data_IF_947745671303
#
_entry.id   IF_947745671303
#
_cell.length_a   1.000
_cell.length_b   1.000
_cell.length_c   1.000
_cell.angle_alpha   90.00
_cell.angle_beta   90.00
_cell.angle_gamma   90.00
#
_symmetry.space_group_name_H-M   'P 1'
#
loop_
_entity.id
_entity.type
_entity.pdbx_description
1 polymer ?
#
# COMPACT_ATOMS: atom_id res chain seq x y z
N UNK A 1 14.52 -8.51 -22.75
CA UNK A 1 13.51 -7.97 -21.38
C UNK A 1 12.24 -8.03 -22.61
N UNK A 2 10.59 -9.17 -22.26
CA UNK A 2 9.90 -8.85 -22.20
C UNK A 2 8.90 -7.81 -22.51
N UNK A 3 7.80 -7.31 -23.44
CA UNK A 3 7.42 -6.10 -23.10
C UNK A 3 6.76 -5.90 -21.73
N UNK A 4 5.99 -7.21 -20.93
CA UNK A 4 5.44 -7.73 -20.12
C UNK A 4 6.30 -6.89 -18.61
N UNK A 5 7.84 -7.62 -18.69
CA UNK A 5 8.41 -7.11 -17.89
C UNK A 5 9.03 -5.43 -18.10
N UNK A 6 8.86 -4.80 -18.95
CA UNK A 6 9.27 -3.55 -19.28
C UNK A 6 8.23 -2.47 -18.58
N UNK A 7 6.73 -3.31 -19.01
CA UNK A 7 5.50 -2.67 -18.50
C UNK A 7 5.66 -2.00 -16.86
N UNK A 8 6.08 -3.75 -16.10
CA UNK A 8 6.00 -3.85 -14.39
C UNK A 8 7.05 -3.08 -14.23
N UNK A 9 8.13 -2.53 -14.28
CA UNK A 9 9.26 -2.11 -13.98
C UNK A 9 8.83 -0.45 -14.50
N UNK A 10 7.98 0.07 -14.95
CA UNK A 10 7.45 1.23 -15.65
C UNK A 10 6.42 1.69 -14.15
N UNK A 11 5.43 0.58 -13.99
CA UNK A 11 4.70 0.67 -13.09
C UNK A 11 4.97 0.64 -11.54
N UNK A 12 5.95 0.23 -11.24
CA UNK A 12 6.81 0.30 -10.24
C UNK A 12 7.32 1.28 -10.01
N UNK A 13 8.32 1.83 -11.05
CA UNK A 13 8.85 3.01 -10.99
C UNK A 13 7.80 4.57 -10.51
N UNK A 14 6.90 4.34 -11.16
CA UNK A 14 5.92 5.49 -11.06
C UNK A 14 5.15 5.40 -9.64
N UNK A 15 5.15 3.71 -8.89
CA UNK A 15 4.22 3.32 -7.56
C UNK A 15 5.58 4.11 -6.66
N UNK A 16 6.50 4.09 -6.67
CA UNK A 16 7.73 4.62 -5.96
C UNK A 16 7.81 6.09 -6.35
N UNK A 17 7.75 6.47 -7.17
CA UNK A 17 7.67 8.39 -7.20
C UNK A 17 6.45 8.57 -6.70
N UNK A 18 5.23 7.93 -6.41
CA UNK A 18 3.95 8.52 -5.95
C UNK A 18 4.00 8.18 -4.51
N UNK A 19 4.82 7.14 -4.01
CA UNK A 19 5.25 6.76 -2.81
C UNK A 19 5.68 7.72 -2.11
N UNK A 20 6.88 7.98 -2.19
CA UNK A 20 7.69 9.23 -1.74
C UNK A 20 6.92 10.22 -1.99
N UNK A 21 6.47 10.85 -2.67
CA UNK A 21 5.49 12.16 -2.56
C UNK A 21 4.26 11.99 -1.45
N UNK A 22 3.86 10.80 -0.97
CA UNK A 22 2.56 10.66 -0.06
C UNK A 22 3.01 9.88 1.31
N UNK A 23 4.25 9.30 1.07
CA UNK A 23 4.84 8.58 2.29
C UNK A 23 4.85 9.28 3.85
N UNK A 24 5.37 10.39 4.02
CA UNK A 24 5.54 11.27 5.44
C UNK A 24 3.86 10.75 5.85
N UNK A 25 3.05 11.73 4.76
CA UNK A 25 1.41 11.57 5.07
C UNK A 25 0.84 10.52 5.49
N UNK A 26 1.57 9.22 4.80
CA UNK A 26 0.19 8.20 5.17
C UNK A 26 1.09 7.12 6.60
N UNK A 27 1.94 7.58 6.54
CA UNK A 27 3.28 7.18 7.75
C UNK A 27 2.18 8.04 9.04
N UNK A 28 1.77 9.40 8.52
CA UNK A 28 1.51 9.79 9.98
C UNK A 28 -0.28 9.32 10.27
N UNK A 29 -0.47 8.82 9.57
CA UNK A 29 -2.31 8.66 9.42
C UNK A 29 -2.36 7.56 10.89
N UNK A 30 -2.84 7.32 11.77
CA UNK A 30 -3.71 6.26 12.74
C UNK A 30 -3.57 4.82 12.34
N UNK A 31 -2.52 3.76 12.86
CA UNK A 31 -2.81 2.63 12.61
C UNK A 31 -1.90 2.06 11.27
N UNK A 32 -1.33 3.18 10.79
CA UNK A 32 -0.40 2.67 10.06
C UNK A 32 0.81 2.65 10.28
N UNK A 33 1.39 0.90 9.86
CA UNK A 33 3.05 0.61 10.15
C UNK A 33 3.93 1.01 9.30
N UNK A 34 3.80 0.84 8.13
CA UNK A 34 4.75 0.51 6.94
C UNK A 34 4.04 1.16 5.90
N UNK A 35 4.80 1.56 4.49
CA UNK A 35 4.46 2.08 3.54
C UNK A 35 5.51 1.09 2.19
N UNK A 36 4.88 0.64 1.06
CA UNK A 36 5.63 -0.24 0.40
C UNK A 36 5.33 0.28 -1.10
N UNK A 37 5.93 -0.85 -1.59
CA UNK A 37 5.46 -0.77 -3.14
C UNK A 37 5.59 -1.99 -3.58
N UNK A 38 4.28 -3.33 -4.00
CA UNK A 38 4.35 -4.70 -4.18
C UNK A 38 2.90 -4.77 -4.80
N UNK A 39 3.33 -6.23 -5.12
CA UNK A 39 1.88 -6.79 -5.74
C UNK A 39 0.69 -6.29 -4.71
N UNK A 40 -0.37 -5.98 -5.33
CA UNK A 40 -1.62 -5.81 -4.43
C UNK A 40 -2.42 -7.16 -3.73
N UNK A 41 -2.62 -7.67 -2.66
CA UNK A 41 -3.48 -8.72 -1.98
C UNK A 41 -4.77 -8.71 -2.48
N UNK A 42 -6.10 -9.79 -2.58
CA UNK A 42 -6.94 -9.72 -2.22
C UNK A 42 -6.95 -11.23 -1.59
N UNK A 43 -7.82 -11.18 -0.59
CA UNK A 43 -8.43 -12.30 -0.06
C UNK A 43 -6.95 -12.93 1.03
N UNK A 44 -5.87 -12.28 1.13
CA UNK A 44 -4.78 -13.06 1.48
C UNK A 44 -4.07 -13.61 0.05
N UNK A 45 -4.29 -13.58 -1.09
CA UNK A 45 -3.67 -13.98 -2.32
C UNK A 45 -2.56 -12.90 -2.99
N UNK A 46 -1.50 -12.55 -3.20
CA UNK A 46 -1.01 -11.42 -4.11
C UNK A 46 -1.27 -11.49 -5.60
N UNK A 47 -1.79 -10.53 -6.24
CA UNK A 47 -2.40 -10.74 -7.56
C UNK A 47 -1.07 -10.09 -8.49
N UNK A 48 -0.88 -9.55 -10.16
CA UNK A 48 -0.45 -9.43 -10.49
C UNK A 48 -0.49 -7.83 -11.21
N UNK A 49 -1.26 -7.34 -9.59
CA UNK A 49 -2.08 -5.49 -9.55
C UNK A 49 -0.15 -5.06 -9.13
N UNK A 50 0.56 -4.23 -9.81
CA UNK A 50 1.60 -3.17 -8.98
C UNK A 50 0.71 -1.89 -8.11
N UNK A 51 0.94 -2.09 -6.56
CA UNK A 51 0.13 -0.67 -5.72
C UNK A 51 0.86 -0.37 -4.86
N UNK A 52 0.73 0.70 -4.41
CA UNK A 52 1.31 1.35 -2.89
C UNK A 52 0.63 0.80 -1.96
N UNK A 53 1.39 -0.17 -1.43
CA UNK A 53 0.79 -1.09 0.05
C UNK A 53 1.11 -0.33 0.85
N UNK A 54 -0.07 -0.16 1.77
CA UNK A 54 0.17 0.44 3.21
C UNK A 54 -0.38 -0.61 4.43
N UNK A 55 1.04 -0.63 5.25
CA UNK A 55 0.64 -1.91 5.62
C UNK A 55 0.05 -1.24 7.18
N UNK A 56 -1.23 -1.95 8.65
CA UNK A 56 -1.62 -1.34 8.99
C UNK A 56 -1.64 -2.83 10.66
N UNK A 57 -1.83 -1.92 11.78
CA UNK A 57 -1.98 -3.31 12.91
C UNK A 57 -2.99 -3.95 12.53
N UNK A 58 -4.25 -3.45 12.19
CA UNK A 58 -5.81 -4.01 12.13
C UNK A 58 -6.75 -3.31 10.95
N UNK A 59 -6.84 -4.05 10.38
CA UNK A 59 -8.46 -3.46 9.75
C UNK A 59 -9.24 -3.69 10.64
N UNK A 60 -9.97 -2.18 10.13
CA UNK A 60 -11.63 -2.15 11.01
C UNK A 60 -12.40 -1.72 9.74
N UNK A 61 -14.03 -2.03 9.90
CA UNK A 61 -14.59 -1.70 9.01
C UNK A 61 -15.07 -0.21 9.23
N UNK A 62 -15.24 0.26 7.80
CA UNK A 62 -15.80 1.56 7.30
C UNK A 62 -16.17 2.44 8.26
N UNK A 63 -17.43 1.69 9.11
CA UNK A 63 -18.26 2.71 10.50
C UNK A 63 -17.35 2.82 11.36
N UNK A 64 -16.30 2.03 11.63
CA UNK A 64 -15.34 2.26 13.20
C UNK A 64 -13.93 2.74 12.51
N UNK A 65 -14.00 3.61 11.41
CA UNK A 65 -12.48 4.72 11.03
C UNK A 65 -13.07 5.56 11.26
N UNK A 66 -12.35 6.63 11.75
CA UNK A 66 -12.78 7.97 11.69
C UNK A 66 -12.51 8.28 10.21
N UNK A 67 -13.18 9.49 9.70
CA UNK A 67 -12.94 9.95 7.96
C UNK A 67 -11.18 10.01 8.00
N UNK A 68 -10.44 10.63 8.45
CA UNK A 68 -8.88 10.39 8.51
C UNK A 68 -8.21 9.45 8.40
N UNK A 69 -9.34 8.64 8.75
CA UNK A 69 -8.21 6.95 8.97
C UNK A 69 -8.69 6.19 7.63
N UNK A 70 -9.54 6.69 7.16
CA UNK A 70 -10.20 6.07 5.47
C UNK A 70 -9.48 6.58 4.29
N UNK A 71 -8.39 5.39 3.83
CA UNK A 71 -7.49 5.52 3.00
C UNK A 71 -7.94 5.75 1.35
N UNK A 72 -7.49 6.58 0.81
CA UNK A 72 -8.34 6.17 -0.51
C UNK A 72 -7.42 4.97 -1.54
N UNK A 73 -8.80 4.96 -2.37
CA UNK A 73 -8.32 3.23 -3.16
C UNK A 73 -7.51 3.68 -4.15
N UNK A 74 -6.89 4.82 -4.18
CA UNK A 74 -5.50 5.21 -5.25
C UNK A 74 -4.95 6.26 -4.98
N UNK A 75 -3.81 6.72 -5.49
CA UNK A 75 -3.11 7.71 -5.25
C UNK A 75 -2.63 8.65 -6.57
N UNK A 76 -2.54 9.55 -7.28
CA UNK A 76 -2.16 9.81 -8.33
C UNK A 76 -1.98 8.57 -9.83
N UNK A 77 -3.40 8.09 -9.75
CA UNK A 77 -3.76 6.81 -10.47
C UNK A 77 -2.67 5.13 -10.46
N UNK A 78 -2.60 5.23 -9.10
CA UNK A 78 -1.76 3.98 -8.36
C UNK A 78 -2.55 3.43 -7.65
N UNK A 79 -2.75 2.03 -7.74
CA UNK A 79 -3.74 1.68 -6.94
C UNK A 79 -3.08 1.55 -5.02
N UNK A 80 -3.95 1.46 -4.29
CA UNK A 80 -3.64 1.33 -3.12
C UNK A 80 -4.10 0.27 -2.27
N UNK A 81 -3.17 -0.41 -1.96
CA UNK A 81 -3.50 -1.50 -0.99
C UNK A 81 -3.44 -1.82 0.53
N UNK A 82 -4.57 -1.98 1.65
CA UNK A 82 -4.28 -1.86 2.87
C UNK A 82 -4.11 -3.10 3.11
N UNK A 83 -2.96 -3.50 4.03
CA UNK A 83 -2.36 -4.80 4.33
C UNK A 83 -2.56 -5.00 5.65
N UNK A 84 -3.38 -5.93 6.62
CA UNK A 84 -3.26 -6.24 7.94
C UNK A 84 -1.72 -7.15 8.18
N UNK A 85 -0.66 -6.18 9.19
CA UNK A 85 0.25 -7.50 9.30
C UNK A 85 0.64 -7.35 11.03
N UNK A 86 -0.16 -7.48 11.55
CA UNK A 86 -0.49 -7.55 13.07
C UNK A 86 0.88 -6.24 13.78
N UNK A 87 1.51 -6.82 14.67
CA UNK A 87 2.36 -6.10 15.35
C UNK A 87 3.44 -6.97 14.48
N UNK A 88 4.41 -5.73 14.16
CA UNK A 88 5.67 -5.65 13.25
C UNK A 88 6.87 -6.00 14.70
N UNK A 89 7.49 -6.87 14.88
CA UNK A 89 8.82 -7.35 16.15
C UNK A 89 9.60 -7.39 15.01
N UNK A 90 10.74 -6.80 15.07
CA UNK A 90 11.86 -7.17 14.49
C UNK A 90 12.57 -8.11 15.53
N UNK A 91 12.80 -9.32 14.55
CA UNK A 91 13.49 -10.50 15.83
C UNK A 91 15.09 -10.34 15.70
N UNK A 92 15.39 -10.49 17.45
CA UNK A 92 16.84 -10.11 17.36
C UNK A 92 17.56 -11.44 16.40
#
# INVERSE_FOLDING_TARGET
MSDQEQRQNALFEQARRVKARHEVKLLARPGVVGVGVGYRQRGGTPTDEIAIVVMVRKKRPPDELAPEEILPSELEGVPLDVQEVGDITAQA
#
